data_IF_827965032484
#
_entry.id   IF_827965032484
#
_cell.length_a   1.000
_cell.length_b   1.000
_cell.length_c   1.000
_cell.angle_alpha   90.00
_cell.angle_beta   90.00
_cell.angle_gamma   90.00
#
_symmetry.space_group_name_H-M   'P 1'
#
loop_
_entity.id
_entity.type
_entity.pdbx_description
1 polymer ?
#
# COMPACT_ATOMS: atom_id res chain seq x y z
N UNK A 1 27.56 18.99 45.43
CA UNK A 1 27.11 18.97 43.73
C UNK A 1 27.46 18.06 43.12
N UNK A 2 25.83 17.12 43.37
CA UNK A 2 26.13 16.22 41.98
C UNK A 2 25.61 16.85 40.77
N UNK A 3 26.51 16.46 39.80
CA UNK A 3 26.14 17.07 38.45
C UNK A 3 25.25 15.62 37.57
N UNK A 4 23.93 15.67 37.69
CA UNK A 4 23.33 14.66 36.93
C UNK A 4 23.43 15.45 34.96
N UNK A 5 24.38 14.33 34.60
CA UNK A 5 24.42 14.42 33.11
C UNK A 5 22.76 14.13 32.52
N UNK A 6 22.06 15.03 31.89
CA UNK A 6 21.12 15.09 31.74
C UNK A 6 21.54 13.46 30.11
N UNK A 7 20.38 12.94 30.88
CA UNK A 7 20.08 11.44 29.80
C UNK A 7 20.00 12.06 28.48
N UNK A 8 20.79 11.40 27.45
CA UNK A 8 20.17 11.40 26.21
C UNK A 8 19.01 11.08 25.59
N UNK A 9 18.46 11.53 25.39
CA UNK A 9 16.65 11.11 24.36
C UNK A 9 17.30 9.94 24.26
N UNK A 10 16.64 8.55 23.83
CA UNK A 10 16.53 7.18 23.62
C UNK A 10 16.41 7.13 22.18
N UNK A 11 17.23 6.94 21.37
CA UNK A 11 17.38 7.48 19.56
C UNK A 11 16.32 6.75 19.12
N UNK A 12 15.62 5.53 19.79
CA UNK A 12 14.54 4.91 18.93
C UNK A 12 13.34 5.47 18.96
N UNK A 13 12.89 6.61 20.64
CA UNK A 13 11.99 7.41 20.77
C UNK A 13 11.96 9.07 19.66
N UNK A 14 13.07 9.20 19.25
CA UNK A 14 13.37 10.66 18.30
C UNK A 14 12.92 9.67 16.71
N UNK A 15 13.02 8.65 16.45
CA UNK A 15 13.11 8.02 15.19
C UNK A 15 11.22 7.91 15.17
N UNK A 16 10.84 6.92 15.89
CA UNK A 16 8.93 6.86 15.97
C UNK A 16 8.43 7.92 16.01
N UNK A 17 9.24 9.36 16.89
CA UNK A 17 7.93 10.59 16.81
C UNK A 17 8.34 11.37 15.32
N UNK A 18 9.30 11.32 14.77
CA UNK A 18 9.94 11.97 13.47
C UNK A 18 8.79 11.09 13.00
N UNK A 19 8.91 9.77 12.73
CA UNK A 19 8.17 9.01 11.31
C UNK A 19 6.73 9.05 11.85
N UNK A 20 6.21 9.16 12.90
CA UNK A 20 4.48 9.54 12.93
C UNK A 20 4.13 11.20 12.44
N UNK A 21 5.14 12.09 12.79
CA UNK A 21 5.48 13.49 12.47
C UNK A 21 5.65 13.70 11.12
N UNK A 22 6.19 12.97 10.13
CA UNK A 22 6.56 13.45 8.68
C UNK A 22 5.35 12.45 8.49
N UNK A 23 4.62 11.45 8.45
CA UNK A 23 3.81 10.58 8.09
C UNK A 23 2.43 11.49 8.05
N UNK A 24 2.18 11.91 9.01
CA UNK A 24 1.06 13.23 9.29
C UNK A 24 1.06 14.25 8.57
N UNK A 25 2.03 14.70 8.57
CA UNK A 25 2.52 16.23 7.29
C UNK A 25 2.66 16.29 6.27
N UNK A 26 3.04 15.05 5.40
CA UNK A 26 2.90 14.57 3.78
C UNK A 26 1.71 14.26 3.63
N UNK A 27 0.83 13.26 4.61
CA UNK A 27 -0.38 13.50 4.13
C UNK A 27 -1.56 14.29 4.15
N UNK A 28 -1.22 15.34 5.31
CA UNK A 28 -1.92 16.66 5.06
C UNK A 28 -1.82 17.39 4.14
N UNK A 29 -0.14 17.50 3.74
CA UNK A 29 -0.08 18.42 2.35
C UNK A 29 -0.36 17.70 1.23
N UNK A 30 -0.89 16.62 0.95
CA UNK A 30 -0.99 15.72 0.18
C UNK A 30 -2.30 15.94 -0.17
N UNK A 31 -3.43 16.29 1.03
CA UNK A 31 -4.80 16.18 1.26
C UNK A 31 -5.12 17.59 0.66
N UNK A 32 -3.95 18.89 1.58
CA UNK A 32 -4.32 19.80 1.01
C UNK A 32 -4.36 20.26 -0.61
N UNK A 33 -3.67 19.93 -0.74
CA UNK A 33 -3.03 20.49 -2.38
C UNK A 33 -4.26 19.79 -3.15
N UNK A 34 -4.73 18.37 -3.24
CA UNK A 34 -5.61 17.59 -3.58
C UNK A 34 -7.25 18.44 -3.02
N UNK A 35 -7.16 19.04 -2.08
CA UNK A 35 -8.29 19.79 -1.75
C UNK A 35 -8.35 21.17 -3.02
N UNK A 36 -7.20 21.75 -2.94
CA UNK A 36 -6.92 22.84 -3.46
C UNK A 36 -6.90 22.73 -4.81
N UNK A 37 -6.50 21.77 -5.33
CA UNK A 37 -7.11 22.28 -6.87
C UNK A 37 -8.39 21.75 -7.16
N UNK A 38 -9.17 20.77 -6.60
CA UNK A 38 -10.28 20.35 -6.53
C UNK A 38 -11.38 21.69 -6.33
N UNK A 39 -10.93 22.77 -5.77
CA UNK A 39 -11.80 24.12 -5.50
C UNK A 39 -11.87 25.01 -6.28
N UNK A 40 -10.27 24.88 -6.81
CA UNK A 40 -9.57 26.39 -7.37
C UNK A 40 -8.84 27.00 -6.01
N UNK A 41 -8.65 26.80 -4.90
CA UNK A 41 -7.98 27.17 -4.32
C UNK A 41 -6.92 27.62 -4.22
N UNK A 42 -5.63 28.68 -3.52
CA UNK A 42 -4.27 29.09 -3.63
C UNK A 42 -3.21 28.25 -3.34
N UNK A 43 -2.07 28.70 -3.55
CA UNK A 43 -0.83 27.71 -3.40
C UNK A 43 -0.82 27.00 -1.44
N UNK A 44 -0.63 25.55 -1.92
CA UNK A 44 -0.54 25.53 -0.13
C UNK A 44 0.74 25.37 -0.13
N UNK A 45 1.39 25.53 0.67
CA UNK A 45 2.54 26.19 1.50
C UNK A 45 2.67 24.56 2.19
N UNK A 46 4.34 23.77 1.93
CA UNK A 46 4.77 22.05 2.50
C UNK A 46 4.86 22.73 4.09
N UNK A 47 5.22 21.92 4.73
CA UNK A 47 5.58 22.04 6.46
C UNK A 47 7.41 22.52 6.16
N UNK A 48 7.91 22.84 7.09
CA UNK A 48 9.08 23.02 7.07
C UNK A 48 9.95 21.48 7.39
N UNK A 49 9.34 20.65 7.94
CA UNK A 49 9.96 19.30 8.47
C UNK A 49 9.75 18.57 7.50
N UNK A 50 9.37 18.85 6.32
CA UNK A 50 9.17 17.84 4.69
C UNK A 50 10.83 18.27 4.37
N UNK A 51 10.99 17.15 3.98
CA UNK A 51 12.62 17.86 3.15
C UNK A 51 11.92 17.59 1.69
N UNK A 52 12.93 18.06 0.92
CA UNK A 52 12.24 19.12 -0.53
C UNK A 52 11.94 17.75 -1.51
N UNK A 53 12.80 16.45 -1.29
CA UNK A 53 12.46 15.24 -2.63
C UNK A 53 10.96 14.79 -1.79
N UNK A 54 10.21 14.52 -0.31
CA UNK A 54 9.00 14.49 -0.13
C UNK A 54 8.38 14.94 -0.84
N UNK A 55 8.45 16.70 -0.55
CA UNK A 55 7.27 17.52 -0.85
C UNK A 55 7.21 17.53 -2.24
N UNK A 56 8.25 17.03 -3.42
CA UNK A 56 8.16 16.88 -4.97
C UNK A 56 7.47 15.72 -5.16
N UNK A 57 7.63 14.99 -4.34
CA UNK A 57 6.66 13.34 -4.21
C UNK A 57 5.85 13.49 -4.06
N UNK A 58 5.42 14.29 -2.60
CA UNK A 58 3.94 14.76 -2.38
C UNK A 58 2.80 15.32 -3.55
N UNK A 59 3.73 16.51 -4.26
CA UNK A 59 3.63 17.61 -4.85
C UNK A 59 2.95 16.53 -6.22
N UNK A 60 3.65 15.66 -7.06
CA UNK A 60 3.26 14.86 -7.83
C UNK A 60 2.17 13.51 -7.64
N UNK A 61 2.21 13.07 -6.16
CA UNK A 61 1.17 12.07 -5.93
C UNK A 61 -0.39 12.84 -5.77
N UNK A 62 -0.58 14.65 -5.88
CA UNK A 62 -1.39 14.86 -5.54
C UNK A 62 -1.95 15.56 -7.18
N UNK A 63 -0.98 15.65 -7.80
CA UNK A 63 -1.22 15.86 -9.26
C UNK A 63 -1.91 14.97 -9.99
N UNK A 64 -1.39 13.37 -9.65
CA UNK A 64 -1.84 12.06 -10.07
C UNK A 64 -3.30 11.37 -9.45
N UNK A 65 -3.28 11.74 -8.06
CA UNK A 65 -4.32 11.73 -7.50
C UNK A 65 -6.20 12.91 -8.20
N UNK A 66 -5.75 13.67 -8.51
CA UNK A 66 -6.51 15.04 -8.68
C UNK A 66 -6.97 14.68 -10.30
N UNK A 67 -5.94 13.93 -10.91
CA UNK A 67 -6.16 13.89 -12.82
C UNK A 67 -7.10 12.19 -12.63
N UNK A 68 -6.83 11.58 -11.37
CA UNK A 68 -7.66 9.96 -11.18
C UNK A 68 -9.18 10.38 -10.80
N UNK A 69 -9.27 11.21 -10.15
CA UNK A 69 -10.83 11.93 -9.42
C UNK A 69 -11.34 12.76 -10.54
N UNK A 70 -10.67 13.75 -11.56
CA UNK A 70 -11.30 14.33 -12.67
C UNK A 70 -11.84 13.05 -14.19
N UNK A 71 -11.11 11.73 -14.13
CA UNK A 71 -11.11 10.77 -14.80
C UNK A 71 -12.08 9.44 -14.46
N UNK A 72 -12.86 9.78 -13.64
CA UNK A 72 -14.10 8.53 -13.35
C UNK A 72 -14.51 7.47 -14.69
N UNK A 73 -14.13 6.20 -14.16
CA UNK A 73 -14.29 5.03 -14.74
C UNK A 73 -15.70 4.51 -14.24
N UNK A 74 -16.98 4.86 -14.75
CA UNK A 74 -18.40 3.96 -14.01
C UNK A 74 -18.50 2.97 -14.82
N UNK A 75 -18.59 1.59 -13.61
CA UNK A 75 -18.50 0.51 -13.79
C UNK A 75 -20.38 0.09 -13.67
N UNK A 76 -21.13 -1.01 -14.43
CA UNK A 76 -22.19 -1.47 -14.22
C UNK A 76 -22.59 -2.03 -12.86
N UNK A 77 -21.38 -2.56 -12.61
CA UNK A 77 -21.54 -3.73 -11.08
C UNK A 77 -21.38 -3.06 -9.97
N UNK A 78 -22.70 -3.55 -9.13
CA UNK A 78 -23.06 -2.96 -7.82
C UNK A 78 -22.04 -3.64 -7.05
N UNK A 79 -21.22 -2.96 -6.36
CA UNK A 79 -19.94 -4.15 -5.06
C UNK A 79 -20.83 -4.33 -4.13
N UNK A 80 -21.94 -3.97 -3.33
CA UNK A 80 -22.47 -3.64 -2.63
C UNK A 80 -23.44 -4.99 -2.24
N UNK A 81 -24.16 -4.90 -3.58
CA UNK A 81 -25.11 -5.99 -4.03
C UNK A 81 -24.38 -7.17 -4.25
N UNK A 82 -22.81 -7.23 -5.06
CA UNK A 82 -22.13 -8.42 -5.06
C UNK A 82 -21.45 -9.18 -4.27
N UNK A 83 -21.40 -8.08 -3.41
CA UNK A 83 -20.76 -8.92 -2.00
C UNK A 83 -21.97 -9.21 -1.13
N UNK A 84 -23.33 -9.26 -1.26
CA UNK A 84 -24.17 -9.94 -0.20
C UNK A 84 -24.40 -11.10 -0.72
N UNK A 85 -24.46 -11.35 -2.26
CA UNK A 85 -24.72 -12.31 -3.23
C UNK A 85 -23.35 -13.82 -2.98
N UNK A 86 -21.89 -13.25 -2.90
CA UNK A 86 -20.92 -14.31 -2.06
C UNK A 86 -21.54 -14.38 -1.07
N UNK A 87 -20.93 -15.77 -0.62
CA UNK A 87 -20.44 -16.71 0.37
C UNK A 87 -19.22 -17.14 0.67
N UNK A 88 -18.72 -17.15 2.08
CA UNK A 88 -17.55 -17.42 2.62
C UNK A 88 -17.15 -18.97 2.12
N UNK A 89 -17.88 -19.04 1.22
CA UNK A 89 -17.70 -20.68 0.80
C UNK A 89 -17.76 -20.96 -0.24
N UNK A 90 -17.90 -19.63 -1.38
CA UNK A 90 -17.83 -19.81 -2.52
C UNK A 90 -16.15 -19.63 -3.18
N UNK A 91 -15.56 -20.59 -3.38
CA UNK A 91 -14.53 -20.89 -4.07
C UNK A 91 -13.70 -20.04 -5.61
N UNK A 92 -14.73 -19.85 -6.60
CA UNK A 92 -14.31 -19.20 -7.72
C UNK A 92 -14.70 -21.06 -8.52
N UNK A 93 -14.52 -21.49 -8.17
CA UNK A 93 -14.05 -22.94 -8.96
C UNK A 93 -15.75 -23.58 -9.28
N UNK A 94 -16.59 -22.87 -8.81
CA UNK A 94 -18.42 -23.46 -9.13
C UNK A 94 -19.00 -22.92 -10.20
N UNK A 95 -19.06 -23.27 -11.81
CA UNK A 95 -19.08 -23.13 -12.67
C UNK A 95 -20.41 -21.90 -12.99
N UNK A 96 -21.22 -23.34 -12.40
CA UNK A 96 -22.71 -22.69 -12.70
C UNK A 96 -23.29 -21.21 -11.70
N UNK A 97 -22.45 -21.18 -10.32
CA UNK A 97 -22.54 -20.41 -9.22
C UNK A 97 -21.92 -19.48 -9.91
N UNK A 98 -20.26 -19.00 -10.60
CA UNK A 98 -20.05 -18.26 -11.24
C UNK A 98 -20.61 -17.61 -12.39
N UNK A 99 -21.38 -18.55 -13.34
CA UNK A 99 -22.78 -17.92 -14.57
C UNK A 99 -24.02 -17.74 -13.58
N UNK A 100 -24.15 -17.67 -12.39
CA UNK A 100 -25.70 -17.23 -11.74
C UNK A 100 -25.06 -15.81 -11.19
N UNK A 101 -23.72 -15.49 -10.68
CA UNK A 101 -23.39 -14.58 -10.12
C UNK A 101 -23.31 -13.24 -11.27
N UNK A 102 -22.28 -13.62 -12.73
CA UNK A 102 -21.87 -13.06 -13.84
C UNK A 102 -23.63 -12.72 -14.36
N UNK A 103 -24.62 -13.28 -14.58
CA UNK A 103 -26.22 -12.95 -14.74
C UNK A 103 -26.83 -11.79 -13.52
N UNK A 104 -26.65 -12.13 -12.37
CA UNK A 104 -26.66 -10.83 -12.08
C UNK A 104 -26.23 -9.46 -11.67
N UNK A 105 -25.01 -9.65 -11.88
CA UNK A 105 -23.84 -8.83 -11.70
C UNK A 105 -23.31 -8.74 -12.45
N UNK A 106 -23.43 -8.40 -14.00
CA UNK A 106 -22.49 -7.74 -15.10
C UNK A 106 -21.89 -7.02 -14.97
N UNK A 107 -20.34 -6.98 -15.05
CA UNK A 107 -19.00 -6.65 -15.40
C UNK A 107 -19.65 -4.69 -15.74
N UNK A 108 -20.65 -4.74 -16.75
CA UNK A 108 -21.24 -3.69 -17.34
C UNK A 108 -20.35 -3.04 -18.53
N UNK A 109 -19.16 -3.49 -18.72
CA UNK A 109 -18.66 -3.30 -20.06
C UNK A 109 -18.63 -4.70 -21.25
N UNK A 110 -18.40 -4.39 -22.84
CA UNK A 110 -18.41 -5.37 -23.21
C UNK A 110 -16.88 -5.07 -23.38
N UNK A 111 -15.76 -5.97 -23.22
CA UNK A 111 -14.74 -6.61 -23.80
C UNK A 111 -13.82 -6.26 -22.61
N UNK A 112 -12.50 -5.57 -22.99
CA UNK A 112 -11.17 -5.43 -22.11
C UNK A 112 -11.34 -3.96 -22.44
N UNK A 113 -11.56 -3.20 -21.46
CA UNK A 113 -11.20 -1.44 -21.57
C UNK A 113 -9.42 -1.44 -21.40
N UNK A 114 -8.79 -1.02 -21.89
CA UNK A 114 -8.00 -0.68 -21.48
C UNK A 114 -7.53 0.62 -20.74
N UNK A 115 -6.85 1.06 -19.34
CA UNK A 115 -6.65 1.79 -18.72
C UNK A 115 -5.45 2.60 -18.56
N UNK A 116 -4.88 3.36 -19.11
CA UNK A 116 -3.24 3.77 -19.67
C UNK A 116 -3.19 5.56 -18.48
N UNK A 117 -4.70 5.73 -18.49
CA UNK A 117 -4.37 7.50 -17.87
C UNK A 117 -4.59 6.91 -16.81
N UNK A 118 -4.35 8.25 -15.15
CA UNK A 118 -4.92 7.84 -14.05
C UNK A 118 -6.47 7.93 -14.42
N UNK A 119 -7.04 7.24 -13.13
CA UNK A 119 -8.58 6.86 -13.08
C UNK A 119 -8.91 6.33 -12.01
N UNK A 120 -10.10 7.06 -11.82
CA UNK A 120 -10.96 6.01 -10.45
C UNK A 120 -11.84 5.18 -10.98
N UNK A 121 -12.22 4.24 -10.63
CA UNK A 121 -12.86 3.33 -11.27
C UNK A 121 -14.33 3.60 -10.07
N UNK A 122 -15.27 3.71 -10.94
CA UNK A 122 -16.70 3.97 -9.72
C UNK A 122 -17.40 2.41 -9.72
N UNK A 123 -18.16 1.58 -8.82
CA UNK A 123 -19.24 0.86 -8.77
C UNK A 123 -20.91 1.35 -9.34
N UNK A 124 -21.69 0.83 -9.79
CA UNK A 124 -23.02 1.31 -10.47
C UNK A 124 -23.65 2.56 -9.56
N UNK A 125 -23.40 2.53 -7.76
CA UNK A 125 -23.58 3.62 -6.96
C UNK A 125 -23.03 4.44 -7.14
N UNK A 126 -21.79 4.87 -8.02
CA UNK A 126 -20.91 6.17 -8.27
C UNK A 126 -19.47 6.03 -7.00
N UNK A 127 -19.99 4.70 -6.27
CA UNK A 127 -18.96 4.71 -5.11
C UNK A 127 -17.49 4.46 -5.24
N UNK A 128 -16.14 4.77 -5.11
CA UNK A 128 -15.38 4.82 -5.71
C UNK A 128 -14.89 3.32 -5.29
N UNK A 129 -14.12 2.13 -6.02
CA UNK A 129 -13.47 0.94 -5.50
C UNK A 129 -12.21 0.68 -5.87
N UNK A 130 -11.53 1.44 -6.86
CA UNK A 130 -10.54 1.51 -6.89
C UNK A 130 -9.94 2.61 -7.57
N UNK A 131 -8.76 2.72 -7.32
CA UNK A 131 -7.63 3.61 -7.69
C UNK A 131 -6.85 3.48 -8.44
N UNK A 132 -6.45 3.93 -9.64
CA UNK A 132 -5.08 3.84 -11.25
C UNK A 132 -4.41 4.79 -10.73
N UNK A 133 -3.64 4.61 -10.70
CA UNK A 133 -2.05 5.45 -10.33
C UNK A 133 -1.35 5.89 -10.89
N UNK A 134 -1.13 5.70 -12.26
CA UNK A 134 -0.29 5.38 -13.16
C UNK A 134 1.24 6.92 -12.82
N UNK A 135 2.38 6.11 -13.02
CA UNK A 135 3.17 7.69 -12.39
C UNK A 135 2.94 8.57 -11.24
N UNK A 136 2.67 7.41 -10.24
CA UNK A 136 2.35 9.08 -8.92
C UNK A 136 3.57 8.49 -8.08
N UNK A 137 4.18 7.65 -8.49
CA UNK A 137 5.86 7.32 -7.66
C UNK A 137 6.81 7.99 -8.95
N UNK A 138 7.69 8.76 -8.02
CA UNK A 138 8.69 8.92 -8.52
C UNK A 138 9.90 8.08 -9.08
N UNK A 139 10.75 8.04 -10.38
CA UNK A 139 11.89 7.14 -10.11
C UNK A 139 12.90 6.80 -9.24
N UNK A 140 12.99 8.14 -8.63
CA UNK A 140 13.81 8.06 -7.38
C UNK A 140 13.53 7.31 -6.35
N UNK A 141 12.21 7.41 -6.18
CA UNK A 141 11.09 6.72 -5.06
C UNK A 141 10.88 4.92 -5.62
N UNK A 142 11.02 5.03 -6.83
CA UNK A 142 10.96 3.22 -6.89
C UNK A 142 12.34 2.85 -7.23
N UNK A 143 13.14 3.39 -7.20
CA UNK A 143 13.98 2.95 -6.71
C UNK A 143 14.95 2.89 -5.52
N UNK A 144 14.34 3.89 -4.77
CA UNK A 144 14.48 3.23 -3.38
C UNK A 144 13.80 2.15 -3.09
N UNK A 145 12.96 2.34 -3.28
CA UNK A 145 12.20 1.15 -2.89
C UNK A 145 12.38 -0.33 -3.26
N UNK A 146 12.74 -0.45 -4.84
CA UNK A 146 13.83 -1.25 -5.54
C UNK A 146 14.78 -1.52 -4.67
N UNK A 147 16.02 -0.87 -4.23
CA UNK A 147 16.94 -1.06 -3.14
C UNK A 147 16.58 -1.48 -1.79
N UNK A 148 15.73 -1.14 -1.14
CA UNK A 148 15.09 -1.63 0.36
C UNK A 148 14.64 -2.96 -0.21
N UNK A 149 14.23 -3.24 -1.29
CA UNK A 149 14.02 -5.36 -1.25
C UNK A 149 15.46 -6.29 -1.31
N UNK A 150 16.40 -5.21 -1.88
CA UNK A 150 18.00 -6.31 -1.48
C UNK A 150 17.90 -6.51 -0.33
N UNK A 151 17.54 -5.46 0.61
CA UNK A 151 17.75 -5.56 2.27
C UNK A 151 17.05 -7.23 2.87
N UNK A 152 15.75 -7.40 1.66
CA UNK A 152 15.19 -8.64 1.80
C UNK A 152 15.86 -10.16 1.58
N UNK A 153 16.67 -9.98 0.98
CA UNK A 153 17.57 -10.92 -0.16
C UNK A 153 17.72 -12.09 0.99
N UNK A 154 18.62 -12.11 2.47
CA UNK A 154 18.81 -13.63 3.01
C UNK A 154 17.37 -14.02 3.27
N UNK A 155 16.54 -13.53 3.88
CA UNK A 155 15.11 -13.49 3.84
C UNK A 155 14.41 -14.37 3.25
N UNK A 156 14.69 -14.02 1.80
CA UNK A 156 13.93 -14.81 0.66
C UNK A 156 14.55 -15.93 0.49
N UNK A 157 15.82 -15.70 0.54
CA UNK A 157 16.89 -17.44 0.08
C UNK A 157 16.72 -18.15 1.16
N UNK A 158 16.57 -17.96 2.73
CA UNK A 158 15.93 -18.98 3.65
C UNK A 158 14.18 -19.30 3.52
N UNK A 159 13.74 -18.53 2.85
CA UNK A 159 12.15 -19.06 2.79
C UNK A 159 12.21 -20.20 1.54
N UNK A 160 12.93 -20.23 0.62
CA UNK A 160 12.73 -21.57 -0.36
C UNK A 160 12.92 -22.80 0.11
N UNK A 161 12.47 -23.69 -0.11
CA UNK A 161 12.89 -25.62 0.77
C UNK A 161 12.85 -26.35 -0.57
N UNK A 162 13.73 -27.40 -0.04
CA UNK A 162 13.48 -28.34 -1.05
C UNK A 162 12.36 -29.38 -1.23
N UNK A 163 12.25 -29.19 0.03
CA UNK A 163 10.46 -29.54 0.05
C UNK A 163 9.53 -29.07 0.47
N UNK A 164 9.56 -27.81 0.20
CA UNK A 164 8.48 -27.25 0.82
C UNK A 164 6.97 -26.85 0.01
N UNK A 165 6.03 -26.42 0.65
CA UNK A 165 4.54 -26.57 0.04
C UNK A 165 4.77 -25.36 -1.24
N UNK A 166 3.71 -25.64 -1.78
CA UNK A 166 3.44 -24.86 -3.12
C UNK A 166 4.03 -23.53 -3.15
N UNK A 167 3.92 -22.49 -2.03
CA UNK A 167 4.69 -21.20 -1.54
C UNK A 167 6.22 -20.72 -1.76
N UNK A 168 6.88 -22.49 -1.17
CA UNK A 168 8.02 -22.32 -1.18
C UNK A 168 8.94 -23.15 -1.07
N UNK A 169 8.71 -24.52 -2.13
CA UNK A 169 9.30 -25.29 -2.82
C UNK A 169 10.08 -24.60 -4.33
N UNK A 170 11.23 -25.65 -3.78
CA UNK A 170 12.72 -24.46 -4.80
C UNK A 170 12.13 -24.77 -6.56
N UNK A 171 11.15 -25.94 -6.72
CA UNK A 171 11.05 -26.03 -8.19
C UNK A 171 9.85 -24.73 -8.70
N UNK A 172 8.92 -24.00 -8.00
CA UNK A 172 8.88 -23.29 -8.09
C UNK A 172 9.09 -21.58 -8.72
N UNK A 173 10.37 -21.50 -8.71
CA UNK A 173 11.55 -20.36 -8.13
C UNK A 173 12.53 -20.64 -9.57
N UNK A 174 12.60 -19.57 -10.53
CA UNK A 174 13.39 -19.53 -11.27
C UNK A 174 14.62 -18.84 -10.88
N UNK A 175 15.66 -19.86 -10.27
CA UNK A 175 17.18 -19.50 -9.77
C UNK A 175 18.07 -19.17 -10.97
N UNK A 176 17.80 -20.00 -11.74
CA UNK A 176 18.71 -20.41 -13.69
C UNK A 176 19.20 -19.30 -14.37
N UNK A 177 18.26 -18.20 -14.34
CA UNK A 177 18.26 -16.87 -15.28
C UNK A 177 19.37 -15.52 -14.49
N UNK A 178 20.35 -15.00 -15.53
CA UNK A 178 21.24 -14.24 -15.04
C UNK A 178 20.63 -13.07 -14.58
N UNK A 179 19.33 -13.10 -15.62
CA UNK A 179 17.96 -12.05 -15.72
C UNK A 179 17.52 -11.28 -14.23
N UNK A 180 17.09 -12.38 -13.47
CA UNK A 180 16.44 -12.34 -12.49
C UNK A 180 17.16 -11.05 -10.98
N UNK A 181 17.13 -9.90 -11.82
CA UNK A 181 17.94 -8.86 -10.74
C UNK A 181 16.43 -8.64 -9.35
N UNK A 182 16.32 -9.90 -9.12
CA UNK A 182 15.65 -9.77 -7.79
C UNK A 182 15.84 -11.11 -7.36
N UNK A 183 16.13 -11.01 -5.45
CA UNK A 183 16.31 -12.45 -5.19
C UNK A 183 15.12 -13.31 -5.01
N UNK A 184 15.07 -14.37 -5.66
CA UNK A 184 13.84 -15.32 -5.62
C UNK A 184 13.40 -16.07 -4.43
N UNK A 185 11.81 -15.71 -3.75
CA UNK A 185 12.20 -16.25 -2.08
C UNK A 185 10.12 -15.78 -2.07
N UNK A 186 9.93 -15.94 -1.06
CA UNK A 186 8.76 -15.87 -0.20
C UNK A 186 8.58 -15.41 0.90
N UNK A 187 8.37 -14.33 1.51
CA UNK A 187 8.34 -13.89 2.69
C UNK A 187 6.81 -12.95 2.73
N UNK A 188 5.76 -12.81 4.21
CA UNK A 188 5.14 -12.08 4.07
C UNK A 188 5.84 -11.17 5.50
N UNK A 189 5.47 -9.85 5.16
CA UNK A 189 5.73 -8.64 5.82
C UNK A 189 4.48 -8.29 6.39
N UNK A 190 4.25 -7.82 7.84
CA UNK A 190 3.15 -7.40 8.20
C UNK A 190 3.80 -6.35 9.65
N UNK A 191 2.85 -5.52 9.66
CA UNK A 191 3.28 -4.45 10.88
C UNK A 191 1.77 -4.49 11.85
N UNK A 192 0.63 -5.15 11.39
CA UNK A 192 -0.55 -5.26 11.92
C UNK A 192 -1.15 -6.25 11.23
N UNK A 193 -0.94 -7.44 11.52
CA UNK A 193 -1.77 -9.02 10.79
C UNK A 193 -2.67 -9.63 11.56
N UNK A 194 -4.14 -9.33 10.68
CA UNK A 194 -5.53 -10.03 11.69
C UNK A 194 -4.52 -11.83 11.30
N UNK A 195 -5.00 -12.52 12.04
CA UNK A 195 -4.66 -14.06 12.36
C UNK A 195 -5.97 -14.53 11.50
N UNK A 196 -5.98 -14.44 10.18
CA UNK A 196 -6.59 -15.31 9.51
C UNK A 196 -6.85 -16.96 10.07
N UNK A 197 -8.52 -17.51 10.02
CA UNK A 197 -8.08 -18.84 10.41
C UNK A 197 -8.21 -19.08 11.83
N UNK A 198 -8.19 -18.04 13.05
CA UNK A 198 -7.88 -18.22 14.17
C UNK A 198 -9.42 -17.66 14.40
N UNK A 199 -10.06 -18.75 15.32
CA UNK A 199 -11.57 -18.15 15.96
C UNK A 199 -11.21 -17.40 16.63
N UNK A 200 -10.53 -17.11 17.35
CA UNK A 200 -10.13 -16.16 18.73
C UNK A 200 -9.14 -14.68 18.07
N UNK A 201 -10.24 -13.78 17.82
CA UNK A 201 -10.01 -12.34 17.58
C UNK A 201 -8.80 -11.87 18.69
N UNK A 202 -7.72 -12.08 18.11
CA UNK A 202 -6.53 -11.69 19.08
C UNK A 202 -6.35 -10.46 18.13
N UNK A 203 -5.70 -9.16 19.64
CA UNK A 203 -4.85 -7.86 18.79
C UNK A 203 -4.16 -7.79 17.65
N UNK A 204 -4.09 -7.34 16.48
CA UNK A 204 -3.59 -7.27 15.38
C UNK A 204 -1.97 -7.65 15.97
N UNK A 205 -1.28 -8.26 15.03
CA UNK A 205 0.33 -9.05 15.11
C UNK A 205 1.36 -8.53 14.44
N UNK A 206 2.40 -8.47 14.71
CA UNK A 206 3.45 -8.58 13.99
C UNK A 206 3.66 -10.14 13.76
N UNK A 207 3.75 -9.31 12.01
CA UNK A 207 4.24 -10.73 11.13
C UNK A 207 5.54 -11.76 11.89
N UNK A 208 5.80 -13.09 11.94
CA UNK A 208 6.87 -13.96 12.29
C UNK A 208 8.47 -12.77 11.44
N UNK A 209 7.96 -13.15 10.15
CA UNK A 209 8.93 -12.18 9.40
C UNK A 209 9.74 -10.83 10.06
N UNK A 210 8.90 -9.78 10.25
CA UNK A 210 8.88 -8.65 10.69
C UNK A 210 9.76 -8.63 11.84
N UNK A 211 9.19 -10.02 13.03
CA UNK A 211 10.36 -9.64 14.58
C UNK A 211 11.64 -9.61 14.83
N UNK A 212 12.16 -10.04 13.33
CA UNK A 212 13.82 -10.05 13.50
C UNK A 212 14.45 -8.51 12.86
N UNK A 213 16.01 -8.93 13.46
CA UNK A 213 17.19 -7.48 13.47
C UNK A 213 16.98 -6.67 11.79
N UNK A 214 16.95 -8.16 11.09
CA UNK A 214 17.60 -7.55 9.56
C UNK A 214 16.40 -6.69 8.98
N UNK A 215 15.13 -6.57 9.76
CA UNK A 215 13.65 -5.80 9.08
C UNK A 215 13.28 -4.50 9.97
N UNK A 216 14.78 -4.31 11.23
CA UNK A 216 14.58 -2.72 11.65
C UNK A 216 15.21 -1.96 10.60
N UNK A 217 16.31 -2.78 9.75
CA UNK A 217 16.90 -2.14 8.56
C UNK A 217 15.94 -1.97 7.13
N UNK A 218 15.15 -2.79 7.01
CA UNK A 218 13.63 -2.71 6.23
C UNK A 218 13.02 -1.10 6.06
N UNK A 219 12.23 -1.62 7.39
CA UNK A 219 11.49 -0.34 7.89
C UNK A 219 11.87 1.17 7.79
N UNK A 220 13.10 0.95 8.07
CA UNK A 220 14.25 2.42 8.28
C UNK A 220 14.15 2.74 6.57
N UNK A 221 14.16 1.79 5.59
CA UNK A 221 14.84 1.71 4.17
C UNK A 221 13.56 2.39 3.97
N UNK A 222 11.92 1.77 4.08
CA UNK A 222 10.70 2.18 3.42
C UNK A 222 9.84 2.99 4.05
N UNK A 223 10.67 3.79 5.13
CA UNK A 223 10.14 5.03 5.73
C UNK A 223 9.49 6.09 5.02
N UNK A 224 10.01 6.41 3.64
CA UNK A 224 9.64 7.50 3.12
C UNK A 224 8.40 7.12 2.11
N UNK A 225 8.83 5.55 1.46
CA UNK A 225 7.53 4.81 0.49
C UNK A 225 6.66 4.85 1.58
N UNK A 226 6.65 4.48 2.51
CA UNK A 226 5.22 4.08 3.69
C UNK A 226 4.98 5.70 3.98
N UNK A 227 5.38 6.54 4.01
CA UNK A 227 5.03 8.00 4.17
C UNK A 227 3.82 8.57 2.94
N UNK A 228 4.71 8.24 2.02
CA UNK A 228 3.71 8.63 0.90
C UNK A 228 2.63 7.54 0.53
N UNK A 229 2.49 6.23 0.79
CA UNK A 229 1.48 5.42 0.47
C UNK A 229 0.23 6.10 1.31
N UNK A 230 1.14 6.36 2.99
CA UNK A 230 0.03 7.02 3.62
C UNK A 230 -0.61 8.23 3.79
N UNK A 231 0.23 9.24 2.67
CA UNK A 231 -0.64 10.27 1.78
C UNK A 231 -1.67 10.05 1.35
N UNK A 232 -1.38 9.57 0.14
CA UNK A 232 -2.31 8.51 -0.44
C UNK A 232 -3.66 8.17 -0.05
N UNK A 233 -3.31 7.21 1.14
CA UNK A 233 -4.57 6.82 1.84
C UNK A 233 -5.16 7.94 2.74
N UNK A 234 -4.88 9.02 2.88
CA UNK A 234 -5.46 10.22 3.23
C UNK A 234 -6.20 10.92 2.63
N UNK A 235 -5.93 10.67 1.71
CA UNK A 235 -7.05 11.19 0.41
C UNK A 235 -7.90 10.51 -0.16
N UNK A 236 -7.24 8.78 -0.30
CA UNK A 236 -8.33 7.99 -1.25
C UNK A 236 -9.30 7.42 -0.20
N UNK A 237 -8.86 7.12 1.40
CA UNK A 237 -9.81 6.93 2.04
C UNK A 237 -9.72 7.48 3.62
N UNK A 238 -10.27 8.70 3.72
CA UNK A 238 -10.14 9.44 4.59
C UNK A 238 -10.52 8.31 6.29
N UNK A 239 -11.55 7.98 5.94
CA UNK A 239 -12.41 7.21 7.35
C UNK A 239 -11.02 6.27 7.56
N UNK A 240 -10.57 5.22 6.14
CA UNK A 240 -9.62 4.17 7.10
C UNK A 240 -8.36 5.14 7.71
N UNK A 241 -7.82 5.75 7.34
CA UNK A 241 -6.63 6.71 7.66
C UNK A 241 -6.97 6.93 9.16
N UNK A 242 -7.85 7.92 9.22
CA UNK A 242 -8.43 8.47 10.48
C UNK A 242 -8.86 7.26 11.46
N UNK A 243 -9.09 6.34 11.18
CA UNK A 243 -9.46 4.78 11.88
C UNK A 243 -7.89 3.92 12.31
N UNK A 244 -6.85 4.74 11.76
CA UNK A 244 -5.93 3.73 11.68
C UNK A 244 -5.47 2.43 11.35
N UNK A 245 -6.12 2.19 10.31
CA UNK A 245 -6.50 0.98 9.37
C UNK A 245 -5.48 1.01 8.13
#
# INVERSE_FOLDING_TARGET
>A
MNGSSPSTPDSINIWRTWALTVTYEAGEYTEQKFKAEKTGGGPVIPSPNLDTDLVMVCDRLADVLIKAYKNPIQMQVDIARYSKLISPKDTGHNEQREARLLERCPPGHEGKRLVDEPATILDASGAIIAWYLPDALTDTTQKEIREATNLLAPSLEKSVRADGNWRTNQKWFNRGSEDVGATPGCINLSPAWFQQGHENVSDPEVSASLKGPSCENILKAISRPAAIASAALRVMHPEQYWAGL
#
